data_IF_701972348425
#
_entry.id   IF_701972348425
#
_cell.length_a   1.000
_cell.length_b   1.000
_cell.length_c   1.000
_cell.angle_alpha   90.00
_cell.angle_beta   90.00
_cell.angle_gamma   90.00
#
_symmetry.space_group_name_H-M   'P 1'
#
loop_
_entity.id
_entity.type
_entity.pdbx_description
1 polymer ?
#
# COMPACT_ATOMS: atom_id res chain seq x y z
N UNK A 1 -4.17 -10.58 -12.52
CA UNK A 1 -2.23 -9.92 -12.20
C UNK A 1 -3.19 -8.73 -11.31
N UNK A 2 -2.12 -8.30 -10.60
CA UNK A 2 -1.81 -7.46 -9.51
C UNK A 2 -1.30 -6.34 -10.20
N UNK A 3 -0.85 -4.94 -8.86
CA UNK A 3 -0.25 -4.00 -9.35
C UNK A 3 1.21 -4.48 -8.84
N UNK A 4 2.03 -3.69 -9.49
CA UNK A 4 3.70 -4.23 -9.08
C UNK A 4 4.17 -2.11 -8.54
N UNK A 5 5.18 -2.59 -7.81
CA UNK A 5 5.52 -1.71 -6.45
C UNK A 5 5.36 0.10 -7.49
N UNK A 6 5.95 0.01 -8.75
CA UNK A 6 6.19 1.14 -9.62
C UNK A 6 4.72 1.91 -10.12
N UNK A 7 4.21 1.05 -10.44
CA UNK A 7 2.68 1.40 -10.92
C UNK A 7 1.93 1.97 -9.33
N UNK A 8 1.95 1.01 -8.35
CA UNK A 8 1.61 1.67 -7.15
C UNK A 8 1.76 2.74 -6.77
N UNK A 9 3.33 3.27 -6.59
CA UNK A 9 3.90 4.38 -6.37
C UNK A 9 3.24 6.01 -7.47
N UNK A 10 3.51 5.47 -8.54
CA UNK A 10 2.37 6.51 -9.66
C UNK A 10 1.29 6.61 -9.49
N UNK A 11 0.51 5.49 -9.13
CA UNK A 11 -1.41 5.78 -8.99
C UNK A 11 -1.33 6.83 -7.27
N UNK A 12 -0.17 6.81 -6.28
CA UNK A 12 0.01 7.32 -5.45
C UNK A 12 0.11 8.66 -5.47
N UNK A 13 1.40 8.95 -6.44
CA UNK A 13 1.52 10.04 -6.76
C UNK A 13 0.29 10.79 -7.28
N UNK A 14 -0.10 10.48 -8.68
CA UNK A 14 -1.55 11.09 -9.27
C UNK A 14 -2.29 11.33 -8.38
N UNK A 15 -2.81 10.07 -7.68
CA UNK A 15 -4.00 10.86 -6.09
C UNK A 15 -3.59 11.22 -5.40
N UNK A 16 -2.50 11.77 -4.88
CA UNK A 16 -2.10 13.10 -4.37
C UNK A 16 -1.93 14.23 -4.55
N UNK A 17 -1.81 14.26 -6.23
CA UNK A 17 -2.09 15.40 -6.81
C UNK A 17 -3.74 16.02 -7.13
N UNK A 18 -4.56 15.25 -6.62
CA UNK A 18 -6.14 15.89 -6.63
C UNK A 18 -6.72 15.43 -5.79
N UNK A 19 -6.55 14.54 -4.81
CA UNK A 19 -6.82 13.93 -3.73
C UNK A 19 -5.77 13.77 -2.59
N UNK A 20 -6.42 14.08 -1.42
CA UNK A 20 -5.65 13.41 0.20
C UNK A 20 -6.32 12.05 0.33
N UNK A 21 -5.87 11.04 -0.31
CA UNK A 21 -5.93 9.82 0.11
C UNK A 21 -5.31 9.14 1.54
N UNK A 22 -6.32 8.58 2.21
CA UNK A 22 -6.00 8.09 3.24
C UNK A 22 -5.29 6.38 3.95
N UNK A 23 -6.36 5.79 2.64
CA UNK A 23 -5.94 4.43 2.07
C UNK A 23 -5.33 4.09 1.55
N UNK A 24 -4.72 2.91 1.98
CA UNK A 24 -3.91 1.48 0.61
C UNK A 24 -4.94 0.47 1.05
N UNK A 25 -5.75 0.04 0.05
CA UNK A 25 -6.97 -1.39 0.09
C UNK A 25 -5.75 -2.32 -1.08
N UNK A 26 -5.33 -3.23 -0.39
CA UNK A 26 -5.11 -4.11 -1.39
C UNK A 26 -5.39 -5.56 -1.09
N UNK A 27 -5.21 -6.40 -2.12
CA UNK A 27 -5.50 -8.05 -1.87
C UNK A 27 -4.02 -8.62 -1.42
N UNK A 28 -4.70 -9.73 -1.05
CA UNK A 28 -3.74 -10.41 0.22
C UNK A 28 -2.32 -11.01 -0.47
N UNK A 29 -2.55 -11.74 -1.73
CA UNK A 29 -1.19 -11.60 -2.89
C UNK A 29 -0.36 -10.20 -3.39
N UNK A 30 -1.04 -9.39 -3.72
CA UNK A 30 -0.45 -8.37 -4.15
C UNK A 30 0.07 -7.85 -2.82
N UNK A 31 -0.27 -7.67 -1.41
CA UNK A 31 0.74 -7.44 -0.33
C UNK A 31 1.62 -8.47 -0.01
N UNK A 32 1.69 -9.57 -0.03
CA UNK A 32 2.87 -10.50 -0.01
C UNK A 32 3.72 -10.48 -0.94
N UNK A 33 3.58 -9.95 -2.51
CA UNK A 33 4.57 -9.75 -3.57
C UNK A 33 4.88 -8.30 -3.01
N UNK A 34 4.41 -7.13 -2.68
CA UNK A 34 4.80 -6.26 -2.22
C UNK A 34 5.55 -5.93 -1.41
N UNK A 35 5.57 -6.87 -0.31
CA UNK A 35 6.41 -6.91 1.20
C UNK A 35 7.74 -7.65 0.62
N UNK A 36 7.82 -8.24 -0.50
CA UNK A 36 9.30 -8.55 -0.45
C UNK A 36 10.10 -8.12 -1.23
N UNK A 37 9.54 -6.70 -1.67
CA UNK A 37 10.56 -5.54 -2.28
C UNK A 37 11.02 -4.83 -1.24
N UNK A 38 12.31 -4.73 -0.98
CA UNK A 38 13.10 -4.13 -0.07
C UNK A 38 13.03 -2.81 0.14
N UNK A 39 12.13 -1.83 -0.77
CA UNK A 39 11.81 -0.25 -1.18
C UNK A 39 10.78 -0.41 -0.19
N UNK A 40 9.75 -1.44 -0.72
CA UNK A 40 8.47 -0.78 0.06
C UNK A 40 8.58 -1.73 1.43
N UNK A 41 9.47 -2.68 2.03
CA UNK A 41 9.29 -2.72 3.38
C UNK A 41 10.34 -1.85 4.06
N UNK A 42 11.01 -1.09 3.72
CA UNK A 42 11.80 -0.44 4.29
C UNK A 42 10.57 1.03 4.48
N UNK A 43 9.48 1.47 3.68
CA UNK A 43 9.02 2.50 3.49
C UNK A 43 7.94 1.71 4.49
N UNK A 44 7.67 0.99 4.68
CA UNK A 44 6.26 0.38 5.52
C UNK A 44 6.35 0.43 6.91
N UNK A 45 5.96 1.74 7.27
CA UNK A 45 6.23 2.32 9.14
C UNK A 45 5.51 1.20 9.87
N UNK A 46 6.38 0.78 11.24
CA UNK A 46 6.12 0.07 12.07
C UNK A 46 5.39 1.36 12.80
N UNK A 47 4.13 1.74 12.93
CA UNK A 47 3.62 2.79 14.01
C UNK A 47 4.06 1.93 15.73
N UNK A 48 4.86 2.52 16.37
CA UNK A 48 6.02 2.06 17.17
C UNK A 48 4.20 2.35 18.28
N UNK A 49 3.33 3.11 18.21
CA UNK A 49 2.08 2.93 18.86
C UNK A 49 0.80 2.09 18.32
N UNK A 50 0.87 1.38 16.59
CA UNK A 50 0.14 0.38 16.48
C UNK A 50 0.87 -0.78 15.71
N UNK A 51 1.46 -1.53 16.53
CA UNK A 51 2.54 -2.06 15.58
C UNK A 51 1.78 -3.09 15.05
N UNK A 52 0.37 -3.41 14.79
CA UNK A 52 -0.36 -3.95 13.83
C UNK A 52 -0.94 -3.18 12.44
N UNK A 53 -0.62 -2.02 12.60
CA UNK A 53 -1.31 -0.77 11.53
C UNK A 53 0.04 -0.62 10.49
N UNK A 54 0.21 -0.77 9.93
CA UNK A 54 0.83 -0.26 8.32
C UNK A 54 1.08 0.58 7.66
N UNK A 55 1.60 1.78 7.54
CA UNK A 55 1.45 2.49 5.88
C UNK A 55 2.53 2.67 5.13
N UNK A 56 2.11 3.60 3.98
CA UNK A 56 3.19 3.40 3.03
C UNK A 56 2.86 4.51 2.92
N UNK A 57 3.69 5.46 2.57
CA UNK A 57 3.49 7.03 2.14
C UNK A 57 2.81 7.64 2.21
N UNK A 58 2.33 7.90 3.58
CA UNK A 58 1.34 8.20 4.30
C UNK A 58 0.08 7.36 4.21
N UNK A 59 -0.37 6.61 3.99
CA UNK A 59 -1.43 5.98 3.47
C UNK A 59 -1.58 4.52 3.92
N UNK A 60 -2.77 4.78 4.89
CA UNK A 60 -3.17 3.30 6.07
C UNK A 60 -2.95 2.31 5.36
N UNK A 61 -2.27 1.13 4.69
CA UNK A 61 -2.10 -0.09 4.13
C UNK A 61 -3.33 -1.13 4.82
N UNK A 62 -4.37 -1.24 3.89
CA UNK A 62 -5.42 -2.01 4.39
C UNK A 62 -5.25 -2.97 3.86
N UNK A 63 -4.95 -4.88 4.36
CA UNK A 63 -5.14 -6.35 3.42
C UNK A 63 -6.40 -6.78 3.45
N UNK A 64 -7.24 -7.34 2.18
CA UNK A 64 -8.26 -7.84 2.03
C UNK A 64 -7.86 -8.89 1.28
N UNK A 65 -9.07 -10.29 1.70
CA UNK A 65 -9.31 -11.40 1.26
C UNK A 65 -9.02 -11.61 -0.51
N UNK A 66 -9.48 -10.28 -0.74
CA UNK A 66 -9.36 -10.39 -2.39
C UNK A 66 -8.03 -10.93 -2.86
N UNK A 67 -7.66 -11.70 -3.76
CA UNK A 67 -6.15 -12.34 -4.33
C UNK A 67 -5.05 -10.90 -4.77
N UNK A 68 -6.33 -10.38 -5.90
CA UNK A 68 -5.34 -9.17 -6.94
C UNK A 68 -6.20 -7.85 -6.59
N UNK A 69 -6.40 -7.60 -5.15
CA UNK A 69 -7.43 -6.23 -5.00
C UNK A 69 -6.22 -5.06 -5.07
N UNK A 70 -6.57 -3.97 -5.54
CA UNK A 70 -5.88 -2.71 -5.39
C UNK A 70 -6.99 -1.37 -5.73
N UNK A 71 -7.19 -0.93 -4.53
CA UNK A 71 -7.93 0.85 -4.04
C UNK A 71 -6.87 1.59 -3.49
N UNK A 72 -7.33 2.90 -4.21
CA UNK A 72 -6.69 3.82 -2.88
C UNK A 72 -8.14 4.88 -2.70
N UNK A 73 -8.31 5.21 -1.18
CA UNK A 73 -9.12 5.75 -0.80
C UNK A 73 -8.80 7.36 -0.03
#
# INVERSE_FOLDING_TARGET
>A
MGINLEELNLEIEKLKQFNKPKKLVIGYLTFSKLIKKDEFLKELSKNIAYPMAKYYRGLKVVVVTEKYFFSIE
#
